data_IF_125801623958
#
_entry.id   IF_125801623958
#
_cell.length_a   1.000
_cell.length_b   1.000
_cell.length_c   1.000
_cell.angle_alpha   90.00
_cell.angle_beta   90.00
_cell.angle_gamma   90.00
#
_symmetry.space_group_name_H-M   'P 1'
#
loop_
_entity.id
_entity.type
_entity.pdbx_description
1 polymer ?
#
# COMPACT_ATOMS: atom_id res chain seq x y z
N UNK A 1 11.54 -29.63 -63.89
CA UNK A 1 11.91 -27.86 -63.94
C UNK A 1 12.05 -27.45 -62.97
N UNK A 2 13.23 -26.99 -62.79
CA UNK A 2 13.69 -26.96 -61.24
C UNK A 2 13.60 -25.16 -61.11
N UNK A 3 12.59 -24.86 -60.26
CA UNK A 3 11.87 -23.13 -59.93
C UNK A 3 13.47 -22.73 -59.56
N UNK A 4 13.89 -21.34 -60.66
CA UNK A 4 14.85 -20.30 -59.85
C UNK A 4 14.60 -20.03 -58.58
N UNK A 5 14.89 -20.14 -57.58
CA UNK A 5 14.20 -19.17 -56.56
C UNK A 5 15.20 -18.02 -56.87
N UNK A 6 14.03 -16.56 -57.19
CA UNK A 6 14.18 -15.16 -57.69
C UNK A 6 14.72 -14.64 -56.23
N UNK A 7 15.89 -13.61 -56.71
CA UNK A 7 16.99 -13.12 -54.93
C UNK A 7 15.38 -12.29 -54.40
N UNK A 8 14.41 -12.24 -54.48
CA UNK A 8 13.46 -11.58 -53.33
C UNK A 8 12.59 -12.84 -52.63
N UNK A 9 12.61 -14.08 -53.03
CA UNK A 9 12.14 -15.03 -52.18
C UNK A 9 13.40 -15.65 -51.00
N UNK A 10 14.38 -15.26 -51.76
CA UNK A 10 15.74 -15.65 -50.44
C UNK A 10 15.47 -14.26 -49.70
N UNK A 11 15.16 -12.98 -50.01
CA UNK A 11 15.38 -12.02 -49.16
C UNK A 11 14.12 -12.29 -47.93
N UNK A 12 12.91 -12.83 -48.52
CA UNK A 12 11.36 -12.76 -48.32
C UNK A 12 11.22 -13.87 -46.68
N UNK A 13 12.26 -15.22 -47.50
CA UNK A 13 12.74 -15.88 -46.38
C UNK A 13 13.27 -15.63 -44.85
N UNK A 14 14.12 -14.35 -44.93
CA UNK A 14 14.83 -13.90 -43.93
C UNK A 14 13.92 -12.60 -43.15
N UNK A 15 13.05 -12.23 -43.60
CA UNK A 15 12.14 -11.43 -42.98
C UNK A 15 11.35 -11.41 -41.84
N UNK A 16 10.78 -13.12 -41.84
CA UNK A 16 10.24 -13.46 -40.18
C UNK A 16 11.40 -13.41 -38.92
N UNK A 17 12.16 -14.27 -39.36
CA UNK A 17 13.25 -13.99 -38.29
C UNK A 17 13.79 -12.63 -37.71
N UNK A 18 13.54 -11.28 -38.60
CA UNK A 18 13.76 -10.30 -38.14
C UNK A 18 12.65 -9.76 -37.11
N UNK A 19 11.62 -9.67 -38.09
CA UNK A 19 10.42 -9.42 -36.83
C UNK A 19 9.61 -9.71 -35.60
N UNK A 20 10.30 -11.75 -35.36
CA UNK A 20 10.03 -11.77 -34.12
C UNK A 20 10.94 -11.46 -32.95
N UNK A 21 11.88 -10.73 -33.24
CA UNK A 21 13.16 -9.85 -32.37
C UNK A 21 12.47 -9.09 -31.61
N UNK A 22 11.85 -8.24 -32.68
CA UNK A 22 11.27 -6.84 -33.01
C UNK A 22 10.14 -7.15 -32.35
N UNK A 23 8.78 -7.91 -32.65
CA UNK A 23 7.76 -7.93 -31.70
C UNK A 23 8.38 -8.60 -30.26
N UNK A 24 9.39 -9.74 -29.82
CA UNK A 24 9.41 -9.37 -28.44
C UNK A 24 9.76 -8.51 -27.93
N UNK A 25 10.91 -7.75 -28.61
CA UNK A 25 11.46 -6.35 -27.47
C UNK A 25 10.53 -5.26 -27.32
N UNK A 26 9.24 -5.32 -28.34
CA UNK A 26 8.14 -4.40 -28.33
C UNK A 26 7.20 -4.91 -26.85
N UNK A 27 6.70 -6.58 -26.93
CA UNK A 27 6.22 -7.14 -25.80
C UNK A 27 6.63 -6.85 -24.52
N UNK A 28 8.29 -7.04 -25.13
CA UNK A 28 8.56 -7.22 -22.98
C UNK A 28 8.55 -5.83 -22.75
N UNK A 29 8.97 -4.72 -23.92
CA UNK A 29 8.97 -3.29 -23.24
C UNK A 29 7.45 -3.06 -22.76
N UNK A 30 5.55 -3.11 -23.64
CA UNK A 30 4.84 -3.35 -22.94
C UNK A 30 4.71 -3.64 -21.90
N UNK A 31 5.00 -5.11 -21.31
CA UNK A 31 4.75 -5.86 -20.70
C UNK A 31 5.57 -5.11 -19.15
N UNK A 32 6.84 -4.64 -19.48
CA UNK A 32 7.10 -3.63 -18.40
C UNK A 32 6.79 -2.61 -17.63
N UNK A 33 5.88 -1.96 -18.52
CA UNK A 33 4.72 -1.07 -18.69
C UNK A 33 3.78 -1.00 -17.45
N UNK A 34 3.55 -2.36 -18.76
CA UNK A 34 2.08 -2.76 -17.48
C UNK A 34 2.32 -2.77 -16.11
N UNK A 35 3.22 -4.07 -15.84
CA UNK A 35 4.13 -4.02 -14.58
C UNK A 35 3.97 -2.69 -13.55
N UNK A 36 5.34 -1.77 -14.09
CA UNK A 36 5.22 -0.34 -13.53
C UNK A 36 3.91 -0.14 -13.03
N UNK A 37 2.76 0.19 -13.75
CA UNK A 37 1.38 0.94 -13.75
C UNK A 37 0.52 -0.09 -12.69
N UNK A 38 1.01 -1.37 -12.89
CA UNK A 38 -0.09 -2.32 -11.57
C UNK A 38 0.49 -2.18 -10.37
N UNK A 39 1.80 -1.85 -10.30
CA UNK A 39 2.90 -1.90 -8.85
C UNK A 39 2.25 -0.10 -8.42
N UNK A 40 1.73 0.64 -9.23
CA UNK A 40 1.85 2.07 -8.88
C UNK A 40 -0.05 1.91 -8.26
N UNK A 41 -0.74 1.21 -8.93
CA UNK A 41 -2.28 0.92 -8.53
C UNK A 41 -2.39 0.25 -7.08
N UNK A 42 -1.52 -0.57 -7.23
CA UNK A 42 -1.36 -1.47 -6.15
C UNK A 42 -0.90 -0.59 -4.86
N UNK A 43 0.31 0.37 -4.67
CA UNK A 43 0.82 1.41 -4.27
C UNK A 43 -0.20 1.93 -3.72
N UNK A 44 -1.27 3.12 -4.57
CA UNK A 44 -2.35 3.68 -3.96
C UNK A 44 -3.26 2.93 -3.49
N UNK A 45 -3.61 1.67 -3.84
CA UNK A 45 -4.77 1.07 -3.11
C UNK A 45 -4.29 1.02 -1.71
N UNK A 46 -3.15 0.18 -1.20
CA UNK A 46 -2.36 0.31 -0.23
C UNK A 46 -2.27 1.48 0.95
N UNK A 47 -1.86 2.29 0.00
CA UNK A 47 -1.90 3.86 0.71
C UNK A 47 -3.20 4.34 1.30
N UNK A 48 -4.16 4.45 0.60
CA UNK A 48 -5.70 4.25 0.85
C UNK A 48 -6.20 4.40 1.60
N UNK A 49 -6.24 2.34 2.02
CA UNK A 49 -6.40 1.43 2.97
C UNK A 49 -5.75 1.61 4.41
N UNK A 50 -4.80 1.67 4.35
CA UNK A 50 -3.66 2.00 5.52
C UNK A 50 -4.29 3.82 6.00
N UNK A 51 -4.29 4.26 4.42
CA UNK A 51 -4.19 6.22 5.45
C UNK A 51 -5.22 6.18 5.80
N UNK A 52 -6.73 5.79 5.14
CA UNK A 52 -7.86 5.90 5.63
C UNK A 52 -8.57 5.79 7.33
N UNK A 53 -7.55 5.07 8.03
CA UNK A 53 -7.94 4.98 9.23
C UNK A 53 -6.89 6.20 10.26
N UNK A 54 -6.13 6.92 9.47
CA UNK A 54 -5.39 8.34 9.90
C UNK A 54 -6.25 9.41 10.27
N UNK A 55 -7.38 9.21 9.18
CA UNK A 55 -7.73 10.88 9.52
C UNK A 55 -9.52 10.34 10.42
N UNK A 56 -9.27 9.23 10.94
CA UNK A 56 -10.17 8.68 11.92
C UNK A 56 -10.02 8.73 13.31
N UNK A 57 -9.80 9.48 14.13
CA UNK A 57 -9.53 9.36 15.46
C UNK A 57 -10.58 9.36 16.33
N UNK A 58 -10.64 8.03 17.03
CA UNK A 58 -12.05 7.55 17.65
C UNK A 58 -11.74 8.52 19.21
N UNK A 59 -12.15 9.70 19.73
CA UNK A 59 -12.48 10.09 20.74
C UNK A 59 -13.52 9.57 21.59
N UNK A 60 -13.02 9.21 22.88
CA UNK A 60 -14.03 8.49 23.95
C UNK A 60 -13.81 9.67 25.00
N UNK A 61 -15.03 9.92 25.15
CA UNK A 61 -15.45 10.98 26.71
C UNK A 61 -15.38 9.83 27.58
N UNK A 62 -15.39 10.32 28.75
CA UNK A 62 -15.04 9.50 30.12
C UNK A 62 -15.51 10.03 30.93
N UNK A 63 -16.72 9.86 31.77
CA UNK A 63 -17.14 10.49 32.87
C UNK A 63 -16.75 9.90 34.03
N UNK A 64 -15.40 10.61 34.23
CA UNK A 64 -15.14 9.88 35.87
C UNK A 64 -15.62 10.26 36.98
N UNK A 65 -15.93 10.10 37.90
CA UNK A 65 -16.23 10.38 39.17
C UNK A 65 -15.43 10.60 40.22
N UNK A 66 -14.54 11.61 40.74
CA UNK A 66 -13.39 12.01 41.47
C UNK A 66 -14.13 11.82 42.77
N UNK A 67 -13.73 10.85 43.52
CA UNK A 67 -14.05 10.33 44.61
C UNK A 67 -12.98 10.68 46.17
N UNK A 68 -13.35 11.32 46.96
CA UNK A 68 -12.15 11.60 47.59
C UNK A 68 -11.41 10.34 48.49
N UNK A 69 -12.01 9.82 48.28
CA UNK A 69 -10.74 8.07 48.93
C UNK A 69 -10.11 7.90 48.02
N UNK A 70 -10.19 8.15 46.69
CA UNK A 70 -9.11 8.20 45.54
C UNK A 70 -7.93 8.65 45.52
N UNK A 71 -8.56 10.15 45.19
CA UNK A 71 -7.63 11.12 44.74
C UNK A 71 -6.99 12.25 46.04
N UNK A 72 -7.43 11.58 47.35
CA UNK A 72 -6.58 11.76 48.60
C UNK A 72 -6.75 11.04 49.71
N UNK A 73 -6.00 9.93 49.53
CA UNK A 73 -6.29 8.88 50.78
C UNK A 73 -5.80 9.07 51.76
N UNK A 74 -5.28 10.12 52.01
CA UNK A 74 -4.62 10.68 53.73
C UNK A 74 -5.04 11.99 53.83
N UNK A 75 -6.19 12.53 53.31
CA UNK A 75 -7.32 13.75 53.86
C UNK A 75 -6.33 14.78 52.78
N UNK A 76 -5.36 15.02 52.28
CA UNK A 76 -4.58 16.08 51.89
C UNK A 76 -4.48 15.79 50.25
N UNK A 77 -4.55 16.91 49.28
CA UNK A 77 -4.87 16.29 47.93
C UNK A 77 -3.40 16.39 47.79
N UNK A 78 -2.54 15.45 47.76
CA UNK A 78 -1.81 15.56 46.34
C UNK A 78 -1.55 14.73 44.99
N UNK A 79 -1.45 15.67 43.83
CA UNK A 79 -1.55 15.40 42.82
C UNK A 79 -0.34 14.65 42.12
N UNK A 80 0.76 14.66 43.32
CA UNK A 80 1.49 13.42 42.95
C UNK A 80 1.44 12.03 43.30
N UNK A 81 0.54 12.13 44.17
CA UNK A 81 0.31 10.97 44.63
C UNK A 81 -0.64 9.91 44.44
N UNK A 82 -1.70 10.71 43.93
CA UNK A 82 -3.53 10.58 43.47
C UNK A 82 -3.42 9.52 42.26
N UNK A 83 -4.00 8.10 42.37
CA UNK A 83 -3.89 7.06 41.58
C UNK A 83 -4.77 6.83 39.96
N UNK A 84 -4.41 8.18 39.18
CA UNK A 84 -5.42 8.59 37.97
C UNK A 84 -5.17 7.54 36.98
N UNK A 85 -4.67 6.37 37.17
CA UNK A 85 -4.70 4.96 36.22
C UNK A 85 -6.04 3.73 36.86
N UNK A 86 -5.96 4.15 38.02
CA UNK A 86 -6.98 3.46 38.53
C UNK A 86 -8.89 3.83 38.48
N UNK A 87 -8.41 5.46 38.28
CA UNK A 87 -9.71 6.32 38.11
C UNK A 87 -10.64 5.99 36.65
N UNK A 88 -9.13 5.90 35.81
CA UNK A 88 -9.63 5.27 34.37
C UNK A 88 -10.04 3.92 34.29
N UNK A 89 -9.46 2.79 34.98
CA UNK A 89 -10.21 1.46 35.28
C UNK A 89 -11.83 0.97 36.14
N UNK A 90 -12.16 2.31 36.62
CA UNK A 90 -13.14 2.25 37.25
C UNK A 90 -14.36 3.08 36.09
N UNK A 91 -13.80 3.58 35.38
CA UNK A 91 -15.11 4.34 34.60
C UNK A 91 -15.36 3.31 33.30
#
# INVERSE_FOLDING_TARGET
MTKELTNKDKVEAGLPRRRRKETLFRATGMFATAIGIAFLAVFFATLIGKGASAFVQTYMRLDVELTAEQIAPGGELDLAYADFDGLVRTA
#
